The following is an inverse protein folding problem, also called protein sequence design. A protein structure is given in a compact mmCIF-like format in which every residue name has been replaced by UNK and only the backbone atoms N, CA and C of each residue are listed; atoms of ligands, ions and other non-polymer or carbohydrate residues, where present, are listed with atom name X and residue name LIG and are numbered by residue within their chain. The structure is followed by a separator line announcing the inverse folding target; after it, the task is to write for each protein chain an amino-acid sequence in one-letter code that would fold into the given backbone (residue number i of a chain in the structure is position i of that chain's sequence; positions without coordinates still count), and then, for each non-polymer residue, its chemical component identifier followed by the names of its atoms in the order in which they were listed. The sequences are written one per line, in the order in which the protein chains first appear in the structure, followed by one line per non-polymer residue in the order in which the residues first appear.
data_IF_397049490255
#
_entry.id   IF_397049490255
#
_cell.length_a   1.000
_cell.length_b   1.000
_cell.length_c   1.000
_cell.angle_alpha   90.00
_cell.angle_beta   90.00
_cell.angle_gamma   90.00
#
_symmetry.space_group_name_H-M   'P 1'
#
loop_
_entity.id
_entity.type
_entity.pdbx_description
1 polymer ?
2 non-polymer ?
3 non-polymer ?
4 non-polymer ?
5 non-polymer ?
6 water ?
#
# COMPACT_ATOMS: atom_id res chain seq x y z
N UNK A 17 23.60 0.08 -7.92
CA UNK A 17 23.14 -0.07 -9.34
C UNK A 17 21.68 0.38 -9.49
N UNK A 18 20.79 -0.14 -8.65
CA UNK A 18 19.37 0.23 -8.72
C UNK A 18 19.15 1.51 -7.91
N UNK A 19 17.89 1.90 -7.76
CA UNK A 19 17.52 3.12 -6.99
C UNK A 19 17.78 2.94 -5.48
N UNK A 20 17.58 4.01 -4.69
CA UNK A 20 17.64 3.86 -3.22
C UNK A 20 16.61 2.84 -2.76
N UNK A 21 15.46 2.82 -3.45
CA UNK A 21 14.40 1.89 -3.06
C UNK A 21 14.78 0.42 -3.29
N UNK A 22 15.70 0.17 -4.23
CA UNK A 22 16.10 -1.20 -4.61
C UNK A 22 16.85 -1.93 -3.51
N UNK A 23 17.40 -1.16 -2.56
CA UNK A 23 18.20 -1.71 -1.49
C UNK A 23 17.45 -1.72 -0.15
N UNK A 24 16.27 -1.12 -0.10
CA UNK A 24 15.59 -0.94 1.20
C UNK A 24 15.18 -2.27 1.87
N UNK A 25 14.98 -3.33 1.06
CA UNK A 25 14.52 -4.64 1.56
C UNK A 25 15.64 -5.72 1.67
N UNK A 26 16.89 -5.35 1.42
CA UNK A 26 17.96 -6.36 1.37
C UNK A 26 17.70 -7.34 0.22
N UNK A 27 18.07 -8.61 0.40
CA UNK A 27 18.09 -9.57 -0.71
C UNK A 27 16.91 -10.55 -0.71
N UNK A 28 16.17 -10.61 0.40
CA UNK A 28 15.12 -11.61 0.53
C UNK A 28 13.88 -11.26 -0.31
N UNK A 29 13.21 -12.28 -0.86
CA UNK A 29 12.01 -12.01 -1.67
C UNK A 29 10.99 -11.20 -0.85
N UNK A 30 10.43 -10.17 -1.48
CA UNK A 30 9.49 -9.26 -0.84
C UNK A 30 8.29 -9.14 -1.77
N UNK A 31 7.10 -9.47 -1.25
CA UNK A 31 5.84 -9.45 -1.97
C UNK A 31 4.93 -8.45 -1.29
N UNK A 32 4.70 -7.36 -2.00
CA UNK A 32 3.87 -6.29 -1.47
C UNK A 32 2.61 -6.13 -2.36
N UNK A 33 1.46 -6.01 -1.70
CA UNK A 33 0.21 -5.70 -2.36
C UNK A 33 -0.16 -4.28 -1.94
N UNK A 34 -0.35 -3.40 -2.92
CA UNK A 34 -0.66 -2.01 -2.65
C UNK A 34 -1.94 -1.66 -3.34
N UNK A 35 -2.94 -1.35 -2.53
CA UNK A 35 -4.29 -1.04 -3.01
C UNK A 35 -4.87 0.21 -2.34
N UNK A 36 -6.05 0.59 -2.80
CA UNK A 36 -6.74 1.81 -2.39
C UNK A 36 -7.78 2.20 -3.41
N UNK A 37 -8.60 3.18 -3.07
CA UNK A 37 -9.56 3.72 -4.04
C UNK A 37 -8.84 4.29 -5.23
N UNK A 38 -9.56 4.39 -6.35
CA UNK A 38 -9.03 5.09 -7.50
C UNK A 38 -8.66 6.55 -7.09
N UNK A 39 -7.62 7.08 -7.71
CA UNK A 39 -7.07 8.43 -7.51
C UNK A 39 -6.41 8.66 -6.12
N UNK A 40 -6.17 7.58 -5.38
CA UNK A 40 -5.48 7.69 -4.08
C UNK A 40 -4.02 8.13 -4.23
N UNK A 41 -3.40 7.76 -5.36
CA UNK A 41 -1.99 8.09 -5.64
C UNK A 41 -1.07 6.89 -5.88
N UNK A 42 -1.65 5.73 -6.11
CA UNK A 42 -0.89 4.48 -6.20
C UNK A 42 0.07 4.46 -7.38
N UNK A 43 -0.41 4.84 -8.56
CA UNK A 43 0.46 4.87 -9.77
C UNK A 43 1.64 5.86 -9.57
N UNK A 44 1.34 7.03 -9.03
CA UNK A 44 2.34 8.04 -8.63
C UNK A 44 3.42 7.45 -7.73
N UNK A 45 3.00 6.67 -6.74
CA UNK A 45 3.92 6.03 -5.84
C UNK A 45 4.80 5.02 -6.58
N UNK A 46 4.19 4.12 -7.35
CA UNK A 46 5.00 3.18 -8.15
C UNK A 46 6.10 3.90 -8.97
N UNK A 47 5.72 5.01 -9.59
CA UNK A 47 6.62 5.75 -10.46
C UNK A 47 7.81 6.36 -9.69
N UNK A 48 7.57 6.83 -8.45
CA UNK A 48 8.64 7.31 -7.56
C UNK A 48 9.62 6.24 -7.08
N UNK A 49 9.17 4.99 -7.05
CA UNK A 49 10.04 3.92 -6.55
C UNK A 49 11.30 3.78 -7.40
N UNK A 50 11.19 4.13 -8.68
CA UNK A 50 12.28 3.96 -9.64
C UNK A 50 12.84 2.53 -9.60
N UNK A 51 11.94 1.55 -9.54
CA UNK A 51 12.28 0.10 -9.56
C UNK A 51 11.93 -0.50 -10.94
N UNK A 52 11.84 0.35 -11.93
CA UNK A 52 11.56 -0.10 -13.30
C UNK A 52 10.14 0.18 -13.74
N UNK A 53 9.79 -0.36 -14.90
CA UNK A 53 8.57 0.02 -15.59
C UNK A 53 7.32 -0.47 -14.83
N UNK A 54 6.29 0.38 -14.78
CA UNK A 54 4.97 0.01 -14.36
C UNK A 54 4.28 -0.70 -15.53
N UNK A 55 3.98 -1.97 -15.32
CA UNK A 55 3.40 -2.81 -16.38
C UNK A 55 1.99 -3.20 -15.99
N UNK A 56 1.05 -2.98 -16.92
CA UNK A 56 -0.35 -3.35 -16.70
C UNK A 56 -0.71 -4.65 -17.41
N UNK A 57 -1.30 -5.56 -16.65
CA UNK A 57 -1.80 -6.82 -17.20
C UNK A 57 -3.31 -6.90 -16.82
N UNK A 58 -4.04 -7.77 -17.49
CA UNK A 58 -5.46 -7.93 -17.25
C UNK A 58 -5.67 -9.44 -17.09
N UNK A 59 -5.30 -9.96 -15.92
CA UNK A 59 -5.29 -11.42 -15.85
C UNK A 59 -6.67 -12.08 -15.91
N UNK A 60 -7.70 -11.34 -15.60
CA UNK A 60 -9.07 -11.78 -15.86
C UNK A 60 -9.91 -10.56 -16.28
N UNK A 61 -10.96 -10.82 -17.05
CA UNK A 61 -11.78 -9.74 -17.61
C UNK A 61 -12.16 -8.71 -16.53
N UNK A 62 -11.90 -7.43 -16.82
CA UNK A 62 -12.30 -6.31 -15.98
C UNK A 62 -11.38 -6.00 -14.81
N UNK A 63 -10.28 -6.73 -14.70
CA UNK A 63 -9.37 -6.66 -13.53
C UNK A 63 -7.98 -6.23 -14.00
N UNK A 64 -7.74 -4.92 -14.01
CA UNK A 64 -6.46 -4.35 -14.39
C UNK A 64 -5.50 -4.34 -13.20
N UNK A 65 -4.34 -4.96 -13.40
CA UNK A 65 -3.31 -5.03 -12.39
C UNK A 65 -2.05 -4.32 -12.87
N UNK A 66 -1.49 -3.45 -12.02
CA UNK A 66 -0.17 -2.86 -12.26
C UNK A 66 0.88 -3.59 -11.40
N UNK A 67 2.04 -3.84 -11.99
CA UNK A 67 3.18 -4.48 -11.32
C UNK A 67 4.51 -3.71 -11.56
N UNK A 68 5.27 -3.51 -10.50
CA UNK A 68 6.66 -3.10 -10.60
C UNK A 68 7.43 -4.24 -9.91
N UNK A 69 8.38 -4.81 -10.64
CA UNK A 69 9.23 -5.88 -10.11
C UNK A 69 10.66 -5.64 -10.45
N UNK A 70 11.50 -5.70 -9.43
CA UNK A 70 12.93 -5.51 -9.56
C UNK A 70 13.57 -6.58 -8.71
N UNK A 71 14.24 -7.52 -9.38
CA UNK A 71 14.89 -8.63 -8.71
C UNK A 71 13.98 -9.29 -7.63
N UNK A 72 14.37 -9.17 -6.37
CA UNK A 72 13.64 -9.77 -5.24
C UNK A 72 12.40 -8.99 -4.74
N UNK A 73 12.12 -7.86 -5.36
CA UNK A 73 11.03 -6.98 -4.91
C UNK A 73 9.87 -6.98 -5.93
N UNK A 74 8.66 -7.28 -5.46
CA UNK A 74 7.46 -7.24 -6.35
C UNK A 74 6.31 -6.48 -5.71
N UNK A 75 5.89 -5.37 -6.35
CA UNK A 75 4.72 -4.59 -5.94
C UNK A 75 3.60 -4.90 -6.93
N UNK A 76 2.47 -5.31 -6.41
CA UNK A 76 1.27 -5.53 -7.20
C UNK A 76 0.23 -4.48 -6.76
N UNK A 77 -0.41 -3.83 -7.73
CA UNK A 77 -1.35 -2.76 -7.44
C UNK A 77 -2.67 -3.01 -8.17
N UNK A 78 -3.76 -2.76 -7.48
CA UNK A 78 -5.04 -2.59 -8.12
C UNK A 78 -5.93 -1.67 -7.30
N UNK A 79 -7.00 -1.22 -7.94
CA UNK A 79 -7.99 -0.36 -7.28
C UNK A 79 -9.01 -1.22 -6.55
N UNK A 80 -9.41 -0.77 -5.38
CA UNK A 80 -10.51 -1.36 -4.66
C UNK A 80 -11.69 -0.38 -4.55
N UNK A 81 -12.87 -0.94 -4.30
CA UNK A 81 -14.08 -0.15 -4.15
C UNK A 81 -14.70 0.27 -5.48
N UNK A 87 -13.04 -11.52 -6.22
CA UNK A 87 -12.45 -12.24 -7.36
C UNK A 87 -11.66 -13.46 -6.88
N UNK A 88 -11.87 -14.63 -7.52
CA UNK A 88 -11.03 -15.82 -7.25
C UNK A 88 -9.52 -15.56 -7.42
N UNK A 89 -9.16 -14.68 -8.37
CA UNK A 89 -7.74 -14.39 -8.66
C UNK A 89 -7.01 -13.74 -7.46
N UNK A 90 -7.75 -13.02 -6.59
CA UNK A 90 -7.15 -12.35 -5.42
C UNK A 90 -6.41 -13.31 -4.47
N UNK A 91 -6.99 -14.49 -4.26
CA UNK A 91 -6.48 -15.45 -3.28
C UNK A 91 -5.01 -15.81 -3.51
N UNK A 92 -4.62 -16.00 -4.76
CA UNK A 92 -3.24 -16.39 -5.07
C UNK A 92 -2.28 -15.24 -4.71
N UNK A 93 -2.73 -14.00 -4.89
CA UNK A 93 -1.92 -12.88 -4.43
C UNK A 93 -1.90 -12.83 -2.90
N UNK A 94 -3.07 -12.96 -2.29
CA UNK A 94 -3.18 -12.79 -0.85
C UNK A 94 -2.30 -13.79 -0.11
N UNK A 95 -2.33 -15.04 -0.57
CA UNK A 95 -1.76 -16.16 0.17
C UNK A 95 -0.29 -15.93 0.56
N UNK A 96 0.49 -15.28 -0.30
CA UNK A 96 1.88 -15.03 0.03
C UNK A 96 2.25 -13.54 0.05
N UNK A 97 1.24 -12.68 0.21
CA UNK A 97 1.52 -11.28 0.38
C UNK A 97 2.17 -11.08 1.77
N UNK A 98 3.33 -10.43 1.81
CA UNK A 98 4.03 -10.16 3.10
C UNK A 98 3.75 -8.78 3.67
N UNK A 99 3.70 -7.77 2.80
CA UNK A 99 3.24 -6.43 3.20
C UNK A 99 2.01 -5.99 2.42
N UNK A 100 1.04 -5.44 3.15
CA UNK A 100 -0.17 -4.86 2.58
C UNK A 100 -0.06 -3.34 2.75
N UNK A 101 -0.03 -2.63 1.64
CA UNK A 101 -0.02 -1.18 1.67
C UNK A 101 -1.38 -0.67 1.22
N UNK A 102 -1.95 0.18 2.05
CA UNK A 102 -3.21 0.77 1.75
C UNK A 102 -3.05 2.28 1.62
N UNK A 103 -3.44 2.79 0.46
CA UNK A 103 -3.25 4.18 0.12
C UNK A 103 -4.56 4.94 0.19
N UNK A 104 -4.53 6.05 0.93
CA UNK A 104 -5.69 6.89 1.17
C UNK A 104 -5.42 8.35 0.70
N UNK A 105 -6.37 8.92 -0.04
CA UNK A 105 -6.33 10.36 -0.37
C UNK A 105 -6.85 11.10 0.85
N UNK A 106 -5.92 11.67 1.62
CA UNK A 106 -6.26 12.36 2.87
C UNK A 106 -7.16 13.60 2.63
N UNK A 107 -7.16 14.10 1.40
CA UNK A 107 -7.88 15.31 1.07
C UNK A 107 -9.31 15.01 0.62
N UNK A 108 -9.63 13.72 0.43
CA UNK A 108 -10.94 13.32 -0.14
C UNK A 108 -11.82 12.87 1.01
N UNK A 109 -12.32 13.86 1.76
CA UNK A 109 -13.09 13.59 2.96
C UNK A 109 -14.38 12.84 2.66
N UNK A 110 -14.94 13.07 1.49
CA UNK A 110 -16.23 12.47 1.10
C UNK A 110 -16.11 10.98 0.90
N UNK A 111 -14.90 10.52 0.56
CA UNK A 111 -14.62 9.10 0.34
C UNK A 111 -13.82 8.38 1.41
N UNK A 112 -13.55 9.01 2.55
CA UNK A 112 -12.77 8.36 3.61
C UNK A 112 -13.51 7.17 4.18
N UNK A 113 -14.84 7.29 4.34
CA UNK A 113 -15.61 6.15 4.87
C UNK A 113 -15.53 4.95 3.92
N UNK A 114 -15.66 5.21 2.61
CA UNK A 114 -15.53 4.19 1.58
C UNK A 114 -14.13 3.56 1.65
N UNK A 115 -13.12 4.40 1.77
CA UNK A 115 -11.71 3.94 1.90
C UNK A 115 -11.60 3.02 3.11
N UNK A 116 -12.13 3.48 4.24
CA UNK A 116 -12.08 2.75 5.48
C UNK A 116 -12.74 1.35 5.33
N UNK A 117 -13.94 1.33 4.75
CA UNK A 117 -14.69 0.07 4.52
C UNK A 117 -13.87 -0.91 3.65
N UNK A 118 -13.17 -0.38 2.65
CA UNK A 118 -12.41 -1.23 1.73
C UNK A 118 -11.18 -1.80 2.42
N UNK A 119 -10.54 -0.99 3.25
CA UNK A 119 -9.44 -1.46 4.10
C UNK A 119 -9.92 -2.58 5.04
N UNK A 120 -11.04 -2.34 5.72
CA UNK A 120 -11.55 -3.35 6.65
C UNK A 120 -11.85 -4.69 5.92
N UNK A 121 -12.42 -4.61 4.72
CA UNK A 121 -12.66 -5.79 3.92
C UNK A 121 -11.37 -6.59 3.65
N UNK A 122 -10.30 -5.89 3.26
CA UNK A 122 -8.96 -6.51 3.12
C UNK A 122 -8.52 -7.21 4.42
N UNK A 123 -8.61 -6.48 5.52
CA UNK A 123 -8.13 -6.96 6.83
C UNK A 123 -8.94 -8.14 7.37
N UNK A 124 -10.14 -8.32 6.83
CA UNK A 124 -11.04 -9.45 7.15
C UNK A 124 -10.82 -10.70 6.28
N UNK A 125 -9.98 -10.58 5.25
CA UNK A 125 -9.61 -11.71 4.40
C UNK A 125 -8.67 -12.60 5.21
N UNK A 126 -9.10 -13.83 5.48
CA UNK A 126 -8.26 -14.80 6.21
C UNK A 126 -6.86 -14.97 5.60
N UNK A 127 -6.77 -14.93 4.28
CA UNK A 127 -5.49 -15.21 3.61
C UNK A 127 -4.46 -14.10 3.81
N UNK A 128 -4.92 -12.92 4.22
CA UNK A 128 -4.06 -11.77 4.50
C UNK A 128 -3.73 -11.61 5.98
N UNK A 129 -4.17 -12.58 6.79
CA UNK A 129 -4.03 -12.59 8.22
C UNK A 129 -2.69 -12.13 8.76
N UNK A 130 -1.60 -12.56 8.12
CA UNK A 130 -0.25 -12.27 8.65
C UNK A 130 0.46 -11.09 7.98
N UNK A 131 -0.22 -10.43 7.05
CA UNK A 131 0.38 -9.27 6.36
C UNK A 131 0.62 -8.12 7.37
N UNK A 132 1.77 -7.48 7.25
CA UNK A 132 2.03 -6.24 7.98
C UNK A 132 1.37 -5.10 7.18
N UNK A 133 0.66 -4.22 7.87
CA UNK A 133 -0.10 -3.16 7.20
C UNK A 133 0.63 -1.81 7.28
N UNK A 134 0.95 -1.28 6.11
CA UNK A 134 1.41 0.09 5.97
C UNK A 134 0.35 0.94 5.31
N UNK A 135 -0.10 1.98 6.01
CA UNK A 135 -1.06 2.92 5.45
C UNK A 135 -0.31 4.17 4.99
N UNK A 136 -0.42 4.49 3.70
CA UNK A 136 0.10 5.75 3.20
C UNK A 136 -1.05 6.79 3.24
N UNK A 137 -0.95 7.73 4.17
CA UNK A 137 -1.91 8.82 4.28
C UNK A 137 -1.42 9.90 3.30
N UNK A 138 -1.87 9.79 2.07
CA UNK A 138 -1.30 10.53 0.95
C UNK A 138 -1.98 11.90 0.74
N UNK A 139 -1.33 12.76 -0.03
CA UNK A 139 -1.84 14.11 -0.36
C UNK A 139 -1.87 14.99 0.87
N UNK A 140 -0.92 14.74 1.78
CA UNK A 140 -0.79 15.53 3.01
C UNK A 140 -0.30 16.96 2.72
N UNK A 141 0.18 17.18 1.50
CA UNK A 141 0.55 18.52 1.02
C UNK A 141 -0.67 19.43 0.88
N UNK A 142 -1.86 18.85 0.76
CA UNK A 142 -3.04 19.66 0.44
C UNK A 142 -3.57 20.41 1.66
N UNK A 143 -3.98 21.69 1.48
CA UNK A 143 -4.36 22.52 2.63
C UNK A 143 -5.44 21.90 3.52
N UNK A 144 -6.45 21.27 2.92
CA UNK A 144 -7.55 20.66 3.69
C UNK A 144 -7.38 19.15 3.97
N UNK A 145 -6.17 18.62 3.79
CA UNK A 145 -5.90 17.21 4.12
C UNK A 145 -6.33 16.88 5.54
N UNK A 146 -6.93 15.71 5.72
CA UNK A 146 -7.29 15.26 7.03
C UNK A 146 -5.99 14.88 7.76
N UNK A 147 -5.76 15.43 8.96
CA UNK A 147 -4.63 15.07 9.81
C UNK A 147 -4.51 13.57 10.01
N UNK A 148 -3.27 13.09 10.20
CA UNK A 148 -3.00 11.65 10.33
C UNK A 148 -3.74 11.04 11.52
N UNK A 149 -3.74 11.75 12.65
CA UNK A 149 -4.46 11.27 13.84
C UNK A 149 -5.95 11.01 13.53
N UNK A 150 -6.60 11.98 12.90
CA UNK A 150 -8.02 11.88 12.56
C UNK A 150 -8.25 10.73 11.58
N UNK A 151 -7.41 10.65 10.55
CA UNK A 151 -7.53 9.61 9.53
C UNK A 151 -7.39 8.20 10.14
N UNK A 152 -6.41 8.05 11.04
CA UNK A 152 -6.15 6.82 11.75
C UNK A 152 -7.43 6.35 12.51
N UNK A 153 -8.09 7.30 13.16
CA UNK A 153 -9.36 7.03 13.87
C UNK A 153 -10.46 6.59 12.90
N UNK A 154 -10.67 7.40 11.87
CA UNK A 154 -11.67 7.13 10.83
C UNK A 154 -11.46 5.79 10.08
N UNK A 155 -10.21 5.38 9.88
CA UNK A 155 -9.94 4.07 9.25
C UNK A 155 -10.15 2.91 10.23
N UNK A 156 -10.35 3.22 11.50
CA UNK A 156 -10.70 2.23 12.51
C UNK A 156 -9.51 1.43 13.00
N UNK A 157 -8.29 1.96 12.84
CA UNK A 157 -7.09 1.17 13.08
C UNK A 157 -6.82 0.88 14.57
N UNK A 158 -7.25 1.78 15.45
CA UNK A 158 -7.03 1.57 16.91
C UNK A 158 -7.84 0.38 17.48
N UNK A 159 -8.81 -0.12 16.73
CA UNK A 159 -9.64 -1.25 17.19
C UNK A 159 -9.08 -2.61 16.77
N UNK A 160 -8.01 -2.58 15.96
CA UNK A 160 -7.40 -3.80 15.42
C UNK A 160 -6.60 -4.52 16.49
N UNK A 161 -6.74 -5.84 16.50
CA UNK A 161 -6.00 -6.71 17.42
C UNK A 161 -5.10 -7.64 16.62
N UNK A 162 -3.88 -7.86 17.11
CA UNK A 162 -2.90 -8.72 16.46
C UNK A 162 -2.69 -8.36 14.96
N UNK A 163 -2.71 -7.08 14.64
CA UNK A 163 -2.24 -6.61 13.34
C UNK A 163 -1.15 -5.63 13.62
N UNK A 164 0.00 -5.79 12.94
CA UNK A 164 1.07 -4.83 13.04
C UNK A 164 0.77 -3.76 11.98
N UNK A 165 0.71 -2.50 12.42
CA UNK A 165 0.40 -1.42 11.49
C UNK A 165 1.03 -0.07 11.81
N UNK A 166 1.11 0.78 10.77
CA UNK A 166 1.67 2.12 10.86
C UNK A 166 1.05 3.01 9.80
N UNK A 167 0.68 4.22 10.20
CA UNK A 167 0.20 5.23 9.25
C UNK A 167 1.26 6.29 8.98
N UNK A 168 1.67 6.40 7.71
CA UNK A 168 2.76 7.25 7.26
C UNK A 168 2.16 8.43 6.47
N UNK A 169 2.42 9.64 6.93
CA UNK A 169 2.12 10.86 6.14
C UNK A 169 2.95 10.87 4.85
N UNK A 170 2.30 11.16 3.72
CA UNK A 170 3.01 11.14 2.44
C UNK A 170 2.52 12.21 1.50
N UNK A 171 3.42 12.62 0.61
CA UNK A 171 3.07 13.40 -0.55
C UNK A 171 3.73 12.70 -1.73
N UNK A 172 2.98 11.81 -2.40
CA UNK A 172 3.55 10.94 -3.41
C UNK A 172 4.13 11.73 -4.58
N UNK A 173 3.52 12.86 -4.91
CA UNK A 173 4.01 13.68 -6.03
C UNK A 173 5.43 14.29 -5.78
N UNK A 174 5.71 14.66 -4.53
CA UNK A 174 7.07 15.04 -4.10
C UNK A 174 7.93 13.81 -3.76
N UNK A 175 7.29 12.72 -3.31
CA UNK A 175 7.98 11.52 -2.84
C UNK A 175 8.04 11.42 -1.32
N UNK A 176 7.69 12.51 -0.66
CA UNK A 176 7.84 12.63 0.79
C UNK A 176 7.11 11.53 1.55
N UNK A 177 7.84 10.90 2.46
CA UNK A 177 7.30 9.85 3.31
C UNK A 177 7.39 8.41 2.79
N UNK A 178 7.58 8.23 1.49
CA UNK A 178 7.46 6.89 0.89
C UNK A 178 8.58 5.95 1.35
N UNK A 179 9.81 6.44 1.30
CA UNK A 179 10.98 5.72 1.86
C UNK A 179 10.83 5.49 3.39
N UNK A 180 10.37 6.50 4.12
CA UNK A 180 10.10 6.37 5.57
C UNK A 180 9.14 5.21 5.84
N UNK A 181 8.05 5.16 5.09
CA UNK A 181 7.07 4.09 5.25
C UNK A 181 7.61 2.74 4.86
N UNK A 182 8.27 2.66 3.73
CA UNK A 182 8.84 1.37 3.31
C UNK A 182 9.99 0.89 4.18
N UNK A 183 10.73 1.83 4.75
CA UNK A 183 11.81 1.53 5.72
C UNK A 183 11.24 0.86 6.97
N UNK A 184 10.18 1.44 7.51
CA UNK A 184 9.41 0.81 8.57
C UNK A 184 8.93 -0.60 8.21
N UNK A 185 8.37 -0.73 7.03
CA UNK A 185 7.83 -2.01 6.59
C UNK A 185 8.98 -3.02 6.46
N UNK A 186 10.09 -2.55 5.91
CA UNK A 186 11.29 -3.37 5.77
C UNK A 186 11.82 -3.91 7.11
N UNK A 187 11.87 -3.05 8.12
CA UNK A 187 12.28 -3.47 9.47
C UNK A 187 11.31 -4.51 10.06
N UNK A 188 10.01 -4.26 9.91
CA UNK A 188 8.96 -5.17 10.44
C UNK A 188 9.01 -6.55 9.80
N UNK A 189 9.38 -6.59 8.53
CA UNK A 189 9.46 -7.84 7.75
C UNK A 189 10.90 -8.37 7.60
N UNK A 190 11.81 -7.84 8.39
CA UNK A 190 13.24 -8.11 8.16
C UNK A 190 13.57 -9.59 8.40
N UNK A 191 12.81 -10.24 9.28
CA UNK A 191 13.03 -11.67 9.59
C UNK A 191 12.14 -12.62 8.76
N UNK A 192 11.56 -12.11 7.68
CA UNK A 192 10.73 -12.91 6.81
C UNK A 192 11.52 -14.11 6.25
X LIG B 1 15.67 6.42 -5.60
X LIG C 1 11.46 10.18 2.64
X LIG C 1 12.45 10.20 3.71
X LIG C 1 10.46 9.14 2.87
X LIG C 1 12.09 9.93 1.32
X LIG C 1 10.78 11.49 2.48
X LIG D 1 -4.29 5.92 -8.52
X LIG D 1 -5.63 5.89 -9.24
X LIG D 1 -4.39 5.46 -7.10
X LIG D 1 -3.24 5.15 -9.29
X LIG D 1 -3.85 7.49 -8.39
X LIG D 1 -2.79 8.30 -9.32
X LIG D 1 -3.09 8.13 -10.80
X LIG D 1 -1.39 7.92 -9.00
X LIG D 1 -2.99 9.79 -8.75
X LIG D 1 -4.28 10.43 -8.87
X LIG D 1 -4.07 11.95 -8.89
X LIG D 1 -3.62 12.37 -7.61
X LIG D 1 -3.04 12.47 -9.88
X LIG D 1 -3.48 13.73 -10.41
X LIG D 1 -1.77 12.66 -9.04
X LIG D 1 -0.79 13.62 -9.53
X LIG D 1 -2.41 13.11 -7.76
X LIG D 1 -1.58 12.85 -6.56
X LIG D 1 -0.94 11.73 -6.21
X LIG D 1 -0.32 11.91 -5.02
X LIG D 1 -0.51 13.18 -4.65
X LIG D 1 -0.12 14.02 -3.50
X LIG D 1 0.59 13.57 -2.57
X LIG D 1 -0.59 15.27 -3.46
X LIG D 1 -1.39 15.79 -4.42
X LIG D 1 -1.79 17.06 -4.26
X LIG D 1 -1.77 15.09 -5.51
X LIG D 1 -1.38 13.78 -5.64
X LIG E 1 -8.67 7.35 -1.22
X LIG F 1 21.18 1.49 1.12
X LIG G 1 -10.32 9.23 0.81
X LIG H 1 8.57 5.52 11.52
X LIG I 1 1.47 -12.42 -4.81
X LIG J 1 0.27 -1.46 17.03
#
# INVERSE_FOLDING_TARGET
MGSSHHHHHHSSGLVPRGSLFSRIFGKKQMRILMVGLDAAGKTTILYKLKLGEIVTTIPTIGFNVETVEYKNICFTVWDVGGQDKIRPLWRHYFQNTQGLIFVVDSNDRERVQESADELQKMLQEDELRDAVLLVFANKQDMPNAMPVSELTDKLGLQHLRSRTWYVQATCATQGTGLYDGLDWLSHELSKR
CL CL
SO4 S O1 O2 O3 O4
GDP PB O1B O2B O3B O3A PA O1A O2A O5' C5' C4' O4' C3' O3' C2' O2' C1' N9 C8 N7 C5 C6 O6 N1 C2 N2 N3 C4
UNX UNK
UNX UNK
UNX UNK
UNX UNK
UNX UNK
UNX UNK
#
